data_IF_880851020231
#
_entry.id   IF_880851020231
#
_cell.length_a   1.000
_cell.length_b   1.000
_cell.length_c   1.000
_cell.angle_alpha   90.00
_cell.angle_beta   90.00
_cell.angle_gamma   90.00
#
_symmetry.space_group_name_H-M   'P 1'
#
loop_
_entity.id
_entity.type
_entity.pdbx_description
1 polymer ?
#
# COMPACT_ATOMS: atom_id res chain seq x y z
N UNK A 1 -1.52 8.99 -49.15
CA UNK A 1 -1.25 8.97 -48.11
C UNK A 1 -2.11 9.36 -46.83
N UNK A 2 -3.04 10.33 -47.50
CA UNK A 2 -4.15 11.24 -46.55
C UNK A 2 -5.11 9.81 -45.77
N UNK A 3 -5.36 8.55 -46.47
CA UNK A 3 -6.09 7.59 -45.71
C UNK A 3 -5.79 6.68 -44.73
N UNK A 4 -3.77 6.69 -44.51
CA UNK A 4 -3.26 5.78 -44.09
C UNK A 4 -3.53 6.57 -42.61
N UNK A 5 -3.50 7.68 -42.52
CA UNK A 5 -2.94 8.92 -41.60
C UNK A 5 -4.62 8.92 -40.91
N UNK A 6 -5.36 8.98 -41.58
CA UNK A 6 -6.65 8.83 -40.96
C UNK A 6 -7.04 7.68 -39.95
N UNK A 7 -6.46 6.56 -40.45
CA UNK A 7 -6.35 5.55 -39.65
C UNK A 7 -5.81 5.27 -38.89
N UNK A 8 -5.14 5.83 -38.84
CA UNK A 8 -4.00 5.79 -37.53
C UNK A 8 -4.24 6.58 -36.51
N UNK A 9 -4.50 7.97 -36.63
CA UNK A 9 -5.78 8.28 -35.48
C UNK A 9 -7.18 8.96 -34.78
N UNK A 10 -7.42 7.67 -35.92
CA UNK A 10 -9.06 7.02 -35.85
C UNK A 10 -8.58 5.47 -34.90
N UNK A 11 -7.70 4.90 -34.84
CA UNK A 11 -6.95 3.52 -34.43
C UNK A 11 -6.84 4.04 -32.77
N UNK A 12 -6.15 5.05 -32.98
CA UNK A 12 -5.57 6.05 -31.42
C UNK A 12 -7.17 6.27 -31.16
N UNK A 13 -7.69 7.12 -31.35
CA UNK A 13 -8.99 6.85 -30.52
C UNK A 13 -10.12 5.95 -30.22
N UNK A 14 -9.79 5.34 -31.51
CA UNK A 14 -10.99 3.75 -31.20
C UNK A 14 -10.71 2.84 -29.61
N UNK A 15 -9.65 2.80 -29.54
CA UNK A 15 -8.55 1.85 -28.59
C UNK A 15 -8.51 2.44 -26.98
N UNK A 16 -9.15 4.25 -26.92
CA UNK A 16 -9.19 4.81 -25.79
C UNK A 16 -10.63 4.46 -24.91
N UNK A 17 -11.69 4.00 -26.10
CA UNK A 17 -12.97 4.34 -25.43
C UNK A 17 -13.77 3.22 -25.33
N UNK A 18 -12.90 1.63 -25.66
CA UNK A 18 -13.24 0.48 -25.20
C UNK A 18 -13.40 0.22 -23.93
N UNK A 19 -12.99 0.71 -22.56
CA UNK A 19 -12.53 0.24 -21.43
C UNK A 19 -13.25 0.74 -20.24
N UNK A 20 -14.58 1.81 -20.31
CA UNK A 20 -15.47 2.02 -19.38
C UNK A 20 -16.74 1.09 -19.55
N UNK A 21 -17.03 0.27 -18.18
CA UNK A 21 -18.29 -0.44 -17.76
C UNK A 21 -17.84 -0.13 -16.30
N UNK A 22 -18.82 0.52 -15.47
CA UNK A 22 -18.65 0.80 -14.30
C UNK A 22 -19.01 -0.10 -13.05
N UNK A 23 -17.92 -1.00 -12.92
CA UNK A 23 -18.01 -2.63 -12.25
C UNK A 23 -17.98 -1.75 -10.68
N UNK A 24 -19.28 -1.44 -10.13
CA UNK A 24 -19.19 -1.46 -8.86
C UNK A 24 -18.76 -2.37 -7.90
N UNK A 25 -17.85 -2.56 -8.01
CA UNK A 25 -16.60 -3.67 -6.78
C UNK A 25 -17.15 -2.86 -5.55
N UNK A 26 -17.44 -3.23 -4.11
CA UNK A 26 -17.03 -2.36 -3.26
C UNK A 26 -15.19 -2.98 -2.57
N UNK A 27 -15.00 -1.28 -2.92
CA UNK A 27 -13.50 -1.74 -2.56
C UNK A 27 -13.35 -1.56 -1.06
N UNK A 28 -12.39 -2.25 -0.46
CA UNK A 28 -11.87 -2.51 0.63
C UNK A 28 -11.32 -1.15 0.94
N UNK A 29 -11.65 -0.17 1.88
CA UNK A 29 -11.16 1.11 1.86
C UNK A 29 -9.98 1.01 2.75
N UNK A 30 -9.02 1.27 2.22
CA UNK A 30 -7.84 0.63 3.01
C UNK A 30 -7.33 2.50 3.98
N UNK A 31 -7.35 2.34 5.18
CA UNK A 31 -6.90 3.31 5.93
C UNK A 31 -5.20 4.27 5.78
N UNK A 32 -4.56 3.90 4.73
CA UNK A 32 -3.48 3.95 4.08
C UNK A 32 -3.44 5.77 3.51
N UNK A 33 -2.87 6.86 3.87
CA UNK A 33 -2.47 7.59 2.96
C UNK A 33 -1.44 7.45 1.85
N UNK A 34 -2.20 7.79 1.06
CA UNK A 34 -0.85 7.58 -0.36
C UNK A 34 0.42 7.69 -0.06
N UNK A 35 1.17 7.47 -0.89
CA UNK A 35 2.58 7.91 -0.53
C UNK A 35 3.11 8.96 -1.00
N UNK A 36 2.37 9.57 -2.35
CA UNK A 36 2.11 10.92 -2.80
C UNK A 36 1.15 11.37 -2.45
N UNK A 37 1.67 13.31 -2.23
CA UNK A 37 0.50 14.28 -1.99
C UNK A 37 -0.08 14.93 -2.96
N UNK A 38 -1.03 13.79 -3.32
CA UNK A 38 -1.89 14.32 -4.58
C UNK A 38 -3.04 15.78 -4.39
N UNK A 39 -2.50 15.95 -2.91
CA UNK A 39 -3.45 17.05 -2.73
C UNK A 39 -3.17 18.38 -3.18
N UNK A 40 -1.85 18.44 -3.31
CA UNK A 40 -1.16 19.31 -4.07
C UNK A 40 -1.99 19.83 -5.93
N UNK A 41 -2.18 21.09 -5.71
CA UNK A 41 -2.96 21.37 -7.61
C UNK A 41 -1.33 21.59 -8.30
N UNK A 42 -0.34 20.54 -7.93
CA UNK A 42 1.08 20.87 -8.19
C UNK A 42 0.40 20.13 -9.54
N UNK A 43 0.49 18.83 -9.35
CA UNK A 43 0.23 17.53 -10.54
C UNK A 43 -0.53 18.12 -11.39
N UNK A 44 -1.90 18.74 -11.04
CA UNK A 44 -2.55 19.26 -12.30
C UNK A 44 -1.88 20.49 -12.91
N UNK A 45 -1.49 20.68 -11.93
CA UNK A 45 -0.45 22.33 -13.24
C UNK A 45 0.56 21.44 -14.44
N UNK A 46 1.24 20.46 -13.80
CA UNK A 46 2.71 19.60 -14.13
C UNK A 46 2.00 19.18 -15.39
N UNK A 47 0.59 18.39 -15.74
CA UNK A 47 -0.40 17.80 -16.75
C UNK A 47 -0.57 18.98 -17.87
N UNK A 48 -0.83 19.65 -17.37
CA UNK A 48 -1.64 20.76 -18.03
C UNK A 48 -0.57 21.90 -18.42
N UNK A 49 0.65 21.98 -17.85
CA UNK A 49 1.93 22.68 -18.75
C UNK A 49 2.31 22.18 -19.87
N UNK A 50 2.59 20.62 -19.91
CA UNK A 50 2.66 19.47 -20.53
C UNK A 50 1.95 19.17 -21.94
N UNK A 51 0.38 19.06 -21.43
CA UNK A 51 -0.40 19.27 -22.65
C UNK A 51 -0.14 20.50 -23.17
N UNK A 52 -0.34 21.20 -23.12
CA UNK A 52 0.24 23.17 -23.49
C UNK A 52 1.43 22.91 -24.84
N UNK A 53 2.47 22.36 -23.78
CA UNK A 53 3.52 21.85 -24.94
C UNK A 53 3.58 20.49 -25.47
N UNK A 54 2.94 19.77 -25.53
CA UNK A 54 3.03 18.69 -26.71
C UNK A 54 1.72 19.48 -27.80
N UNK A 55 0.83 20.38 -27.45
CA UNK A 55 0.33 20.34 -28.72
C UNK A 55 1.01 21.61 -29.43
N UNK A 56 1.56 22.66 -28.87
CA UNK A 56 2.58 22.94 -29.76
C UNK A 56 3.63 22.44 -30.58
N UNK A 57 4.24 21.49 -30.03
CA UNK A 57 5.65 20.45 -30.52
C UNK A 57 4.69 20.02 -31.93
N UNK A 58 2.89 19.59 -31.39
CA UNK A 58 2.57 18.94 -32.26
C UNK A 58 2.09 19.52 -33.87
N UNK A 59 1.91 20.86 -33.03
CA UNK A 59 1.38 22.11 -34.65
C UNK A 59 2.67 22.54 -34.87
N UNK A 60 3.96 22.53 -34.91
CA UNK A 60 4.92 22.80 -35.38
C UNK A 60 5.34 22.09 -36.47
N UNK A 61 4.99 20.79 -35.83
CA UNK A 61 5.42 19.68 -36.93
C UNK A 61 4.43 19.26 -38.66
N UNK A 62 5.02 19.66 -39.57
CA UNK A 62 4.20 19.79 -40.67
C UNK A 62 3.87 18.68 -40.86
N UNK A 63 4.49 17.48 -40.60
CA UNK A 63 3.63 16.17 -41.07
C UNK A 63 2.12 15.80 -39.85
N UNK A 64 2.07 16.55 -38.82
CA UNK A 64 1.41 16.18 -37.32
C UNK A 64 0.82 17.12 -37.17
N UNK A 65 -0.07 18.43 -37.87
CA UNK A 65 -0.40 19.49 -37.42
C UNK A 65 -1.97 19.16 -37.28
N UNK A 66 -1.95 19.41 -35.97
CA UNK A 66 -3.14 19.77 -34.98
C UNK A 66 -4.48 20.53 -35.44
N UNK A 67 -5.96 19.88 -36.15
CA UNK A 67 -6.72 20.85 -36.48
C UNK A 67 -6.60 21.63 -34.42
N UNK A 68 -7.39 23.02 -34.70
CA UNK A 68 -7.90 23.64 -33.49
C UNK A 68 -8.53 22.58 -32.31
N UNK A 69 -9.91 22.00 -32.98
CA UNK A 69 -10.45 21.07 -32.56
C UNK A 69 -9.80 19.38 -31.64
N UNK A 70 -8.97 19.01 -32.52
CA UNK A 70 -8.05 17.77 -32.11
C UNK A 70 -6.96 18.44 -30.65
N UNK A 71 -6.73 19.42 -31.09
CA UNK A 71 -5.99 20.39 -29.64
C UNK A 71 -6.89 20.38 -28.50
N UNK A 72 -8.20 20.89 -28.70
CA UNK A 72 -8.98 20.94 -27.53
C UNK A 72 -9.69 19.79 -27.32
N UNK A 73 -9.58 18.74 -27.74
CA UNK A 73 -9.84 17.20 -27.54
C UNK A 73 -8.86 16.90 -26.16
N UNK A 74 -7.25 16.71 -27.17
CA UNK A 74 -6.20 16.35 -26.17
C UNK A 74 -6.38 17.33 -24.72
N UNK A 75 -6.70 18.63 -24.74
CA UNK A 75 -6.59 19.70 -23.26
C UNK A 75 -7.72 18.69 -22.61
N UNK A 76 -9.00 18.75 -23.11
CA UNK A 76 -10.12 18.22 -22.21
C UNK A 76 -9.85 16.35 -21.93
N UNK A 77 -9.33 15.58 -22.38
CA UNK A 77 -8.48 14.12 -22.18
C UNK A 77 -7.41 14.57 -21.40
N UNK A 78 -6.61 15.67 -21.17
CA UNK A 78 -5.55 15.57 -20.50
C UNK A 78 -5.82 16.19 -18.92
N UNK A 79 -6.10 17.06 -19.70
CA UNK A 79 -7.07 17.82 -18.16
C UNK A 79 -8.21 16.85 -16.94
N UNK A 80 -8.48 15.97 -17.50
CA UNK A 80 -9.58 14.60 -16.69
C UNK A 80 -8.12 13.40 -15.94
N UNK A 81 -6.95 13.63 -16.52
CA UNK A 81 -6.19 12.67 -16.46
C UNK A 81 -5.90 13.00 -15.16
N UNK A 82 -5.62 13.83 -14.24
CA UNK A 82 -5.43 13.93 -13.16
C UNK A 82 -6.32 13.91 -11.80
N UNK A 83 -7.40 13.95 -12.28
CA UNK A 83 -9.13 13.12 -11.40
C UNK A 83 -8.93 11.38 -11.54
N UNK A 84 -8.94 11.25 -12.44
CA UNK A 84 -8.58 9.69 -12.89
C UNK A 84 -7.48 8.96 -12.44
N UNK A 85 -6.00 9.08 -12.50
CA UNK A 85 -5.15 8.98 -11.55
C UNK A 85 -5.58 8.84 -10.04
N UNK A 86 -5.78 10.34 -9.72
CA UNK A 86 -5.79 10.87 -8.09
C UNK A 86 -6.98 9.39 -7.64
N UNK A 87 -8.18 8.85 -8.29
CA UNK A 87 -8.86 8.72 -7.46
C UNK A 87 -8.76 6.96 -8.30
N UNK A 88 -7.67 6.35 -8.38
CA UNK A 88 -7.54 5.23 -9.20
C UNK A 88 -7.38 4.27 -7.95
N UNK A 89 -7.85 3.19 -7.69
CA UNK A 89 -7.60 2.52 -6.94
C UNK A 89 -6.63 1.70 -6.43
N UNK A 90 -5.95 1.03 -7.63
CA UNK A 90 -4.69 0.60 -7.17
C UNK A 90 -3.72 1.73 -6.48
N UNK A 91 -4.07 2.77 -6.51
CA UNK A 91 -2.55 3.81 -6.08
C UNK A 91 -3.36 3.93 -4.12
N UNK A 92 -4.23 2.92 -3.62
CA UNK A 92 -4.32 2.99 -2.58
C UNK A 92 -4.26 1.18 -1.69
N UNK A 93 -2.93 0.35 -2.70
CA UNK A 93 -3.12 -0.33 -2.38
C UNK A 93 -1.61 -0.78 -1.62
N UNK A 94 -1.29 -1.05 -0.15
CA UNK A 94 0.07 -1.28 0.52
C UNK A 94 0.88 -2.72 -0.18
N UNK A 95 0.27 -3.34 -0.67
CA UNK A 95 0.41 -4.95 -0.96
C UNK A 95 1.22 -4.81 -2.73
N UNK A 96 0.79 -3.86 -3.13
CA UNK A 96 0.78 -3.55 -4.65
C UNK A 96 2.60 -2.48 -4.92
N UNK A 97 3.10 -3.15 -6.17
CA UNK A 97 4.35 -2.38 -5.98
C UNK A 97 4.33 -2.12 -7.79
N UNK A 98 4.50 -1.16 -8.42
CA UNK A 98 5.08 -0.97 -9.88
C UNK A 98 6.45 -0.38 -10.06
N UNK A 99 7.28 -1.05 -10.70
CA UNK A 99 8.82 -0.79 -10.69
C UNK A 99 9.73 -1.66 -10.91
N UNK A 100 10.73 -1.46 -11.58
CA UNK A 100 11.64 -1.95 -11.82
C UNK A 100 12.24 -3.47 -10.71
N UNK A 101 12.26 -3.00 -9.60
CA UNK A 101 12.96 -3.50 -8.68
C UNK A 101 12.20 -3.78 -8.09
N UNK A 102 12.03 -5.06 -7.17
CA UNK A 102 11.68 -5.85 -6.21
C UNK A 102 11.85 -4.76 -4.89
N UNK A 103 10.49 -4.74 -3.81
CA UNK A 103 10.90 -3.92 -3.28
C UNK A 103 11.59 -4.86 -2.10
N UNK A 104 12.41 -3.75 -1.43
CA UNK A 104 13.08 -4.61 -0.16
C UNK A 104 12.19 -4.39 1.05
N UNK A 105 11.08 -3.24 1.69
CA UNK A 105 10.38 -3.18 2.85
C UNK A 105 9.53 -4.42 2.26
N UNK A 106 8.85 -4.98 3.57
CA UNK A 106 7.73 -5.27 3.79
C UNK A 106 6.86 -3.92 4.17
N UNK A 107 5.47 -4.44 3.54
CA UNK A 107 4.71 -3.54 3.72
C UNK A 107 4.10 -3.92 5.06
N UNK A 108 4.07 -4.69 6.17
CA UNK A 108 3.66 -4.99 6.91
C UNK A 108 4.63 -4.22 8.51
N UNK A 109 5.71 -4.21 8.13
CA UNK A 109 6.79 -3.80 9.35
C UNK A 109 6.16 -2.20 9.61
N UNK A 110 6.44 -1.71 10.82
CA UNK A 110 6.14 -0.27 11.02
C UNK A 110 6.69 0.64 10.35
N UNK A 111 6.96 1.73 9.51
CA UNK A 111 7.92 2.67 9.39
C UNK A 111 9.19 2.58 10.74
N UNK A 112 9.78 1.92 10.36
CA UNK A 112 11.26 2.52 11.67
C UNK A 112 11.17 3.96 11.71
N UNK A 113 11.17 3.92 12.65
CA UNK A 113 11.19 5.25 13.39
C UNK A 113 12.89 6.08 12.90
N UNK A 114 12.42 7.21 11.70
CA UNK A 114 13.56 7.36 11.32
C UNK A 114 15.36 7.81 12.32
N UNK A 115 15.67 7.45 12.15
CA UNK A 115 17.14 8.15 13.03
C UNK A 115 17.60 9.18 12.74
N UNK A 116 16.77 10.21 12.69
CA UNK A 116 16.37 12.41 12.63
C UNK A 116 15.95 12.86 13.42
N UNK A 117 16.68 12.62 14.96
CA UNK A 117 17.02 13.53 16.04
C UNK A 117 17.47 12.81 17.13
N UNK A 118 18.95 12.69 17.34
CA UNK A 118 19.59 12.22 18.49
C UNK A 118 21.22 13.42 18.10
N UNK A 119 21.24 14.41 17.39
CA UNK A 119 22.03 15.22 17.34
C UNK A 119 21.68 16.96 17.35
N UNK A 120 20.67 17.18 18.55
CA UNK A 120 20.91 18.96 18.66
C UNK A 120 20.60 18.73 20.20
N UNK A 121 21.49 18.13 21.51
CA UNK A 121 21.46 18.76 22.46
C UNK A 121 22.84 18.33 23.44
N UNK A 122 23.40 19.04 22.66
CA UNK A 122 24.74 19.15 23.24
C UNK A 122 25.26 20.17 22.74
N UNK A 123 25.18 21.37 23.33
CA UNK A 123 25.69 22.81 23.54
C UNK A 123 24.99 24.01 23.90
N UNK A 124 24.64 23.58 25.40
CA UNK A 124 24.49 25.35 26.08
C UNK A 124 24.64 24.91 27.44
N UNK A 125 25.83 24.72 27.96
CA UNK A 125 26.26 24.56 29.20
C UNK A 125 26.46 26.17 29.49
N UNK A 126 26.34 26.43 30.90
CA UNK A 126 26.67 27.90 31.82
C UNK A 126 27.59 28.64 31.01
N UNK A 127 26.63 30.49 31.64
CA UNK A 127 26.55 31.09 32.29
C UNK A 127 26.51 31.65 33.28
N UNK A 128 26.41 31.41 34.15
CA UNK A 128 25.51 31.98 35.36
C UNK A 128 26.66 33.35 35.94
N UNK A 129 25.53 34.31 36.37
CA UNK A 129 25.89 35.78 37.00
C UNK A 129 24.80 36.79 37.70
N UNK A 130 23.71 35.98 38.51
CA UNK A 130 24.18 36.43 40.06
C UNK A 130 23.92 37.49 40.18
N UNK A 131 23.17 38.27 40.86
CA UNK A 131 22.63 39.32 41.62
C UNK A 131 21.32 39.19 42.37
N UNK A 132 21.31 38.27 43.51
CA UNK A 132 20.95 39.09 44.89
C UNK A 132 19.80 40.29 44.38
N UNK A 133 18.62 40.49 45.53
CA UNK A 133 17.87 41.22 46.36
C UNK A 133 17.06 40.22 47.42
N UNK A 134 17.25 40.78 48.72
CA UNK A 134 16.50 40.81 49.69
C UNK A 134 15.48 41.18 49.92
N UNK A 135 14.43 40.79 51.16
CA UNK A 135 14.02 41.11 52.53
C UNK A 135 13.27 40.20 52.95
N UNK A 136 13.44 39.77 54.47
CA UNK A 136 13.00 40.32 55.64
C UNK A 136 11.36 39.84 55.72
N UNK A 137 10.89 39.62 56.76
CA UNK A 137 11.56 38.44 57.97
C UNK A 137 10.42 37.67 59.01
N UNK A 138 10.13 37.31 60.17
CA UNK A 138 9.64 36.34 60.22
C UNK A 138 8.96 36.22 61.71
N UNK A 139 8.49 35.84 62.88
CA UNK A 139 8.35 34.13 63.17
C UNK A 139 7.00 33.81 63.90
N UNK A 140 6.73 32.08 63.94
CA UNK A 140 6.00 31.58 65.22
C UNK A 140 6.10 30.20 65.43
N UNK A 141 6.08 29.81 66.71
CA UNK A 141 7.01 28.17 66.53
C UNK A 141 6.00 27.26 67.18
N UNK A 142 6.14 26.44 67.37
CA UNK A 142 5.93 24.74 66.98
C UNK A 142 4.68 24.22 67.93
N UNK A 143 4.18 22.63 67.34
CA UNK A 143 4.09 21.50 68.05
C UNK A 143 3.81 20.62 66.94
N UNK A 144 4.35 19.15 67.12
CA UNK A 144 4.40 18.35 68.18
C UNK A 144 3.68 17.08 67.32
N UNK A 145 4.77 16.05 66.82
CA UNK A 145 4.03 14.70 66.61
C UNK A 145 4.60 13.61 65.79
N UNK A 146 5.08 12.77 66.97
CA UNK A 146 6.14 11.53 66.50
C UNK A 146 5.23 10.64 65.84
N UNK A 147 5.32 10.04 64.52
CA UNK A 147 5.16 8.80 64.63
C UNK A 147 6.16 8.00 63.60
N UNK A 148 6.98 6.89 63.32
CA UNK A 148 7.88 6.22 62.27
C UNK A 148 6.77 5.78 61.27
N UNK A 149 7.26 6.11 60.25
CA UNK A 149 6.83 5.23 59.14
C UNK A 149 8.43 4.45 58.02
N UNK A 150 8.27 2.89 58.65
CA UNK A 150 9.00 2.16 57.36
C UNK A 150 8.98 1.95 56.39
N UNK A 151 10.50 2.64 56.01
CA UNK A 151 10.66 3.06 54.92
C UNK A 151 10.50 1.61 53.92
N UNK A 152 9.27 2.25 53.24
CA UNK A 152 9.58 0.21 51.95
C UNK A 152 10.10 0.62 51.06
N UNK A 153 10.80 -0.69 51.12
CA UNK A 153 11.57 -0.95 49.80
C UNK A 153 10.62 -0.96 48.61
N UNK A 154 11.07 0.14 47.63
CA UNK A 154 10.14 0.33 46.48
C UNK A 154 11.22 -0.41 45.16
N UNK A 155 10.32 -1.86 45.36
CA UNK A 155 10.78 -3.25 44.52
C UNK A 155 10.67 -2.87 43.22
N UNK A 156 11.37 -1.63 42.39
CA UNK A 156 10.84 -1.53 40.55
C UNK A 156 11.05 -3.08 40.61
N UNK A 157 9.76 -3.75 39.68
CA UNK A 157 9.89 -4.55 38.60
C UNK A 157 10.76 -4.44 37.58
N UNK A 158 11.69 -5.72 37.41
CA UNK A 158 12.17 -5.48 36.00
C UNK A 158 11.39 -5.86 34.47
N UNK A 159 11.03 -4.83 34.35
CA UNK A 159 10.46 -3.98 33.23
C UNK A 159 11.35 -4.84 31.89
N UNK A 160 11.21 -6.36 32.15
CA UNK A 160 11.91 -7.20 30.87
C UNK A 160 10.46 -7.00 30.04
N UNK A 161 10.38 -6.43 28.76
CA UNK A 161 9.49 -6.61 27.93
C UNK A 161 9.14 -7.86 27.36
N UNK A 162 8.44 -8.78 27.58
CA UNK A 162 7.92 -10.10 27.17
C UNK A 162 7.69 -9.75 25.84
N UNK A 163 8.50 -10.04 24.92
CA UNK A 163 7.96 -10.44 23.84
C UNK A 163 6.69 -10.69 23.40
N UNK A 164 5.55 -10.89 23.07
CA UNK A 164 4.56 -11.88 22.85
C UNK A 164 4.88 -12.91 22.13
N UNK A 165 5.19 -13.52 23.37
CA UNK A 165 5.20 -15.02 22.48
C UNK A 165 3.53 -15.23 21.61
N UNK A 166 3.58 -15.16 20.56
CA UNK A 166 2.83 -15.09 19.93
C UNK A 166 3.45 -16.17 18.56
N UNK A 167 3.22 -17.84 19.17
CA UNK A 167 3.68 -18.86 17.98
C UNK A 167 2.16 -18.59 16.78
N UNK A 168 2.76 -19.18 15.74
CA UNK A 168 1.88 -18.90 14.72
C UNK A 168 1.06 -20.20 14.34
N UNK A 169 0.14 -20.96 14.52
CA UNK A 169 -0.81 -21.72 14.06
C UNK A 169 -0.79 -22.31 12.89
N UNK A 170 -0.09 -21.85 11.68
CA UNK A 170 0.32 -22.38 10.69
C UNK A 170 1.73 -21.29 9.63
N UNK A 171 2.31 -21.52 9.59
CA UNK A 171 3.90 -20.87 9.60
C UNK A 171 3.60 -20.29 7.63
N UNK A 172 4.28 -19.07 7.99
CA UNK A 172 3.26 -18.50 6.13
C UNK A 172 4.58 -17.89 6.23
N UNK A 173 4.98 -17.42 5.38
CA UNK A 173 6.52 -17.06 4.41
C UNK A 173 5.78 -15.80 3.05
N UNK A 174 6.74 -14.87 3.88
CA UNK A 174 5.94 -13.39 2.67
C UNK A 174 6.76 -13.50 1.90
N UNK A 175 6.66 -12.81 0.67
CA UNK A 175 7.77 -11.79 -0.20
C UNK A 175 6.96 -11.33 -1.39
N UNK A 176 7.85 -10.25 -1.96
CA UNK A 176 7.15 -9.65 -2.97
C UNK A 176 7.41 -10.70 -4.09
N UNK A 177 6.43 -10.93 -5.10
CA UNK A 177 6.30 -11.62 -5.93
C UNK A 177 5.82 -11.53 -6.88
N UNK A 178 6.24 -11.59 -8.46
CA UNK A 178 5.43 -11.22 -9.72
C UNK A 178 4.42 -12.92 -10.15
N UNK A 179 3.55 -12.31 -10.03
CA UNK A 179 2.12 -12.90 -10.77
C UNK A 179 2.36 -12.75 -12.21
N UNK A 180 2.47 -13.91 -12.42
CA UNK A 180 2.24 -13.99 -14.38
C UNK A 180 0.34 -14.09 -14.83
N UNK A 181 -0.32 -15.61 -13.98
CA UNK A 181 -1.46 -15.92 -14.50
C UNK A 181 -1.95 -16.25 -12.72
N UNK A 182 -3.30 -15.80 -12.84
CA UNK A 182 -4.30 -15.64 -11.84
C UNK A 182 -5.38 -15.73 -12.56
N UNK A 183 -6.65 -15.78 -11.65
CA UNK A 183 -8.21 -15.84 -11.79
C UNK A 183 -8.63 -13.98 -11.46
N UNK A 184 -9.58 -13.64 -12.03
CA UNK A 184 -10.45 -12.24 -11.74
C UNK A 184 -11.14 -12.86 -10.67
N UNK A 185 -12.41 -11.96 -10.19
CA UNK A 185 -13.04 -11.37 -9.36
C UNK A 185 -14.61 -12.99 -9.63
N UNK A 186 -14.88 -13.24 -10.93
CA UNK A 186 -15.69 -13.88 -11.78
C UNK A 186 -15.06 -15.64 -11.75
N UNK A 187 -13.43 -15.56 -11.17
CA UNK A 187 -13.05 -17.46 -11.54
C UNK A 187 -12.29 -17.54 -13.34
N UNK A 188 -12.67 -16.11 -14.18
CA UNK A 188 -12.03 -16.37 -14.99
C UNK A 188 -10.58 -16.08 -14.86
N UNK A 189 -9.94 -17.19 -15.80
CA UNK A 189 -8.60 -16.68 -16.04
C UNK A 189 -7.79 -15.62 -16.60
N UNK A 190 -6.94 -14.79 -15.97
CA UNK A 190 -6.22 -14.19 -16.39
C UNK A 190 -4.74 -13.51 -16.53
N UNK A 191 -3.99 -12.88 -17.27
CA UNK A 191 -2.47 -12.70 -17.13
C UNK A 191 -2.47 -11.33 -16.59
N UNK A 192 -1.33 -11.55 -15.33
CA UNK A 192 -1.35 -10.08 -14.80
C UNK A 192 -0.11 -9.63 -16.23
N UNK A 193 -0.23 -8.28 -16.46
CA UNK A 193 0.50 -7.63 -17.65
C UNK A 193 1.90 -7.50 -16.74
N UNK A 194 3.31 -7.54 -17.51
CA UNK A 194 4.10 -7.29 -16.76
C UNK A 194 5.13 -6.47 -18.09
N UNK A 195 5.15 -5.56 -17.73
CA UNK A 195 5.92 -3.94 -18.71
C UNK A 195 7.16 -3.96 -17.73
N UNK A 196 8.67 -4.50 -19.41
CA UNK A 196 10.16 -4.62 -18.86
C UNK A 196 10.30 -3.09 -17.86
N UNK A 197 9.18 -1.98 -17.89
CA UNK A 197 10.11 -0.89 -17.41
C UNK A 197 9.35 -0.38 -16.62
N UNK A 198 7.94 -0.98 -15.80
CA UNK A 198 7.06 -1.22 -14.53
C UNK A 198 6.28 -2.55 -14.37
N UNK A 199 7.18 -3.85 -14.07
CA UNK A 199 6.71 -4.36 -13.54
C UNK A 199 5.89 -4.92 -12.39
N UNK A 200 4.93 -5.79 -12.77
CA UNK A 200 3.88 -5.44 -11.27
C UNK A 200 4.23 -6.38 -10.25
N UNK A 201 4.68 -6.01 -9.08
CA UNK A 201 5.06 -7.02 -7.33
C UNK A 201 4.19 -6.90 -7.03
N UNK A 202 3.67 -8.27 -6.18
CA UNK A 202 2.76 -8.03 -5.24
C UNK A 202 3.33 -8.62 -3.70
N UNK A 203 3.02 -8.58 -2.57
CA UNK A 203 3.19 -8.74 -1.30
C UNK A 203 2.21 -9.85 -1.19
N UNK A 204 3.10 -11.01 -1.19
CA UNK A 204 2.30 -12.29 -0.92
C UNK A 204 2.03 -13.20 0.41
N UNK A 205 1.34 -14.01 1.08
CA UNK A 205 0.99 -14.96 2.24
C UNK A 205 1.13 -15.92 1.83
N UNK A 206 2.16 -17.18 1.39
CA UNK A 206 1.85 -18.57 1.52
C UNK A 206 2.39 -19.12 2.67
N UNK A 207 1.67 -20.84 2.38
CA UNK A 207 1.79 -21.40 3.59
C UNK A 207 3.00 -22.26 3.20
N UNK A 208 3.81 -21.60 4.73
CA UNK A 208 5.12 -22.73 4.67
C UNK A 208 5.02 -24.30 4.65
N UNK A 209 3.76 -24.60 5.37
CA UNK A 209 3.51 -25.91 5.61
C UNK A 209 2.47 -25.82 5.19
N UNK A 210 1.73 -25.99 3.70
CA UNK A 210 0.62 -26.26 3.49
C UNK A 210 0.10 -27.90 3.16
N UNK A 211 -1.04 -28.24 3.70
CA UNK A 211 -1.13 -29.52 4.00
C UNK A 211 -0.99 -30.11 5.24
N UNK A 212 -0.15 -29.44 6.14
CA UNK A 212 0.51 -29.61 7.57
C UNK A 212 -0.94 -29.83 8.36
N UNK A 213 -0.94 -30.38 9.54
CA UNK A 213 -1.80 -30.05 10.76
C UNK A 213 -1.28 -28.91 11.61
N UNK A 214 -2.50 -28.38 11.75
CA UNK A 214 -2.26 -27.15 12.52
C UNK A 214 -1.28 -27.75 13.99
N UNK A 215 -0.66 -26.48 14.15
CA UNK A 215 -0.02 -26.33 15.83
C UNK A 215 -0.93 -26.20 16.94
N UNK A 216 -1.38 -26.89 18.05
CA UNK A 216 -2.14 -26.43 19.12
C UNK A 216 -3.77 -26.86 18.83
N UNK A 217 -4.14 -27.63 17.65
CA UNK A 217 -5.08 -27.86 17.67
C UNK A 217 -5.55 -29.12 18.05
N UNK A 218 -6.68 -29.50 18.90
CA UNK A 218 -6.88 -30.65 19.85
C UNK A 218 -7.10 -31.67 19.04
N UNK A 219 -6.65 -33.12 19.55
CA UNK A 219 -7.02 -34.35 18.67
C UNK A 219 -8.23 -35.01 18.50
N UNK A 220 -9.17 -34.03 18.93
CA UNK A 220 -10.49 -34.84 18.28
C UNK A 220 -10.61 -33.99 16.98
N UNK A 221 -9.84 -33.17 16.60
CA UNK A 221 -10.18 -32.76 14.85
C UNK A 221 -9.43 -33.00 13.79
N UNK A 222 -9.88 -33.11 13.05
CA UNK A 222 -8.42 -33.15 12.02
C UNK A 222 -8.05 -31.47 11.58
N UNK A 223 -7.16 -31.23 11.09
CA UNK A 223 -6.74 -29.70 10.90
C UNK A 223 -5.63 -29.81 9.95
N UNK A 224 -5.66 -28.75 8.92
CA UNK A 224 -5.02 -28.37 7.96
C UNK A 224 -4.24 -27.48 7.39
N UNK A 225 -3.37 -26.84 7.72
CA UNK A 225 -3.18 -25.74 6.92
C UNK A 225 -3.25 -24.96 5.51
N UNK A 226 -4.05 -24.34 5.54
CA UNK A 226 -4.62 -23.86 3.91
C UNK A 226 -4.29 -23.04 3.51
N UNK A 227 -3.73 -22.31 2.29
CA UNK A 227 -3.47 -21.14 1.27
C UNK A 227 -5.01 -20.66 1.05
N UNK A 228 -5.08 -19.34 1.36
CA UNK A 228 -6.42 -18.48 1.32
C UNK A 228 -6.01 -17.05 -0.03
N UNK A 229 -6.72 -17.26 -1.17
CA UNK A 229 -6.75 -15.99 -1.88
C UNK A 229 -7.20 -15.27 -1.13
N UNK A 230 -6.91 -13.66 -1.21
CA UNK A 230 -7.45 -12.53 -1.47
C UNK A 230 -7.88 -11.56 -2.31
N UNK A 231 -8.24 -11.04 -2.58
CA UNK A 231 -8.19 -10.11 -4.06
C UNK A 231 -8.15 -8.51 -3.64
N UNK A 232 -6.36 -8.11 -5.36
CA UNK A 232 -5.95 -7.24 -5.46
C UNK A 232 -6.62 -6.50 -6.40
N UNK A 233 -5.91 -5.26 -6.76
CA UNK A 233 -6.56 -4.55 -8.39
C UNK A 233 -5.35 -4.42 -8.64
N UNK A 234 -4.89 -5.33 -10.17
CA UNK A 234 -3.95 -5.57 -10.80
C UNK A 234 -4.40 -5.36 -12.27
N UNK A 235 -3.05 -4.54 -13.03
CA UNK A 235 -3.28 -4.90 -14.43
C UNK A 235 -3.23 -5.79 -15.11
N UNK A 236 -4.44 -6.40 -15.93
CA UNK A 236 -4.37 -7.49 -16.49
C UNK A 236 -5.01 -8.07 -17.57
N UNK A 237 -4.95 -9.06 -18.06
CA UNK A 237 -5.88 -8.99 -19.41
C UNK A 237 -6.56 -10.82 -18.97
N UNK A 238 -7.39 -11.12 -20.19
CA UNK A 238 -7.83 -12.36 -20.02
C UNK A 238 -7.50 -13.46 -20.69
N UNK A 239 -7.03 -14.49 -19.96
CA UNK A 239 -5.94 -15.23 -20.93
C UNK A 239 -6.55 -15.89 -22.47
N UNK A 240 -6.19 -16.57 -22.59
CA UNK A 240 -6.86 -17.67 -24.12
C UNK A 240 -7.39 -16.61 -25.16
N UNK A 241 -7.82 -15.14 -25.20
CA UNK A 241 -8.71 -14.39 -26.06
C UNK A 241 -7.28 -14.02 -26.69
N UNK A 242 -7.26 -15.38 -27.72
CA UNK A 242 -6.50 -14.86 -29.34
C UNK A 242 -6.76 -13.20 -29.82
N UNK A 243 -5.86 -12.52 -29.29
CA UNK A 243 -5.29 -10.86 -29.96
C UNK A 243 -6.10 -9.81 -29.17
N UNK A 244 -7.41 -9.55 -28.68
CA UNK A 244 -7.88 -8.47 -28.62
C UNK A 244 -8.54 -8.04 -27.44
N UNK A 245 -7.89 -8.92 -26.09
CA UNK A 245 -8.49 -8.67 -24.72
C UNK A 245 -7.71 -7.13 -24.33
N UNK A 246 -8.01 -6.33 -24.38
CA UNK A 246 -7.41 -4.65 -24.22
C UNK A 246 -7.30 -5.05 -22.46
N UNK A 247 -5.82 -5.04 -21.89
CA UNK A 247 -5.80 -4.82 -20.76
C UNK A 247 -6.05 -3.87 -20.17
N UNK A 248 -6.57 -4.17 -18.82
CA UNK A 248 -7.64 -3.58 -17.74
C UNK A 248 -7.46 -3.37 -15.90
N UNK A 249 -7.57 -2.85 -15.74
CA UNK A 249 -7.90 -2.91 -14.17
C UNK A 249 -8.55 -3.58 -13.52
N UNK A 250 -8.26 -4.54 -12.80
CA UNK A 250 -9.49 -5.25 -12.00
C UNK A 250 -8.90 -6.20 -10.83
N UNK A 251 -9.82 -6.44 -10.36
CA UNK A 251 -9.80 -7.42 -9.08
C UNK A 251 -9.41 -8.96 -9.62
N UNK A 252 -8.12 -9.36 -8.99
CA UNK A 252 -7.61 -10.81 -9.32
C UNK A 252 -6.50 -11.54 -8.17
N UNK A 253 -6.99 -13.02 -8.25
CA UNK A 253 -6.82 -13.40 -7.25
C UNK A 253 -5.33 -13.61 -6.64
N UNK A 254 -4.73 -13.18 -5.30
CA UNK A 254 -3.60 -13.19 -4.86
C UNK A 254 -3.18 -13.72 -3.47
N UNK A 255 -2.20 -14.99 -3.28
CA UNK A 255 -1.83 -15.49 -1.97
C UNK A 255 -1.75 -14.32 -0.91
N UNK A 256 -2.99 -14.75 0.38
CA UNK A 256 -3.02 -13.86 1.26
C UNK A 256 -3.15 -13.53 2.49
N UNK A 257 -3.61 -15.06 2.89
CA UNK A 257 -3.09 -15.29 4.34
C UNK A 257 -3.02 -17.19 4.09
N UNK A 258 -2.16 -17.49 5.11
CA UNK A 258 -2.05 -18.73 5.27
C UNK A 258 -3.41 -19.40 6.40
N UNK A 259 -4.30 -19.80 6.77
CA UNK A 259 -5.33 -20.51 7.96
C UNK A 259 -5.27 -21.87 7.85
N UNK A 260 -5.62 -21.92 9.78
CA UNK A 260 -6.27 -23.19 10.05
C UNK A 260 -7.48 -23.96 9.63
N UNK A 261 -7.57 -24.70 8.71
CA UNK A 261 -8.94 -25.85 8.54
C UNK A 261 -9.30 -26.57 9.74
N UNK A 262 -9.90 -26.40 10.03
CA UNK A 262 -10.80 -27.62 11.43
C UNK A 262 -11.35 -28.16 10.81
N UNK A 263 -11.81 -29.51 11.23
CA UNK A 263 -13.01 -30.63 10.30
C UNK A 263 -13.00 -31.68 11.93
N UNK A 264 -14.50 -31.95 12.82
CA UNK A 264 -14.05 -32.47 13.42
C UNK A 264 -14.52 -33.98 13.17
N UNK A 265 -13.42 -34.80 14.04
CA UNK A 265 -13.55 -36.47 13.62
C UNK A 265 -14.78 -37.37 14.31
N UNK A 266 -15.35 -37.85 13.26
CA UNK A 266 -16.77 -38.28 13.54
C UNK A 266 -16.40 -39.54 14.42
N UNK A 267 -16.19 -39.29 15.93
CA UNK A 267 -16.37 -40.82 16.46
C UNK A 267 -17.23 -41.97 16.49
N UNK A 268 -17.57 -42.96 15.89
CA UNK A 268 -18.24 -44.03 15.56
C UNK A 268 -18.40 -44.83 16.96
N UNK A 269 -20.01 -43.84 17.85
CA UNK A 269 -20.29 -44.49 18.82
C UNK A 269 -19.65 -46.13 18.78
N UNK A 270 -19.01 -46.56 19.70
CA UNK A 270 -19.24 -47.94 19.99
C UNK A 270 -19.63 -48.64 21.09
#
# INVERSE_FOLDING_TARGET
MERRRRALVLLVLFLVESAFLPVQCQVLRTNHPPPFNFSSGIVRLIIKSYTDELIRDLGDSPALRLSESQAEFLRQRLGRLYEHVRRHPALHQRYLWVGRDQPVASPDEPPLASPARLETQASTVSKRGDSRQERSSPPQVPQGGERGSVRGVKRTPPETPIAPLSEEICRTSTAWERLNETVDSFGNAVEVVQDEAFPQWVFSYRCASQGSSCVGIDAMYNSECTERSGFMILYHRKSGSANDSLPSWGAVEVPHHCTCKITPKVIAER
#
